data_IF_212367104402
#
_entry.id   IF_212367104402
#
_cell.length_a   1.000
_cell.length_b   1.000
_cell.length_c   1.000
_cell.angle_alpha   90.00
_cell.angle_beta   90.00
_cell.angle_gamma   90.00
#
_symmetry.space_group_name_H-M   'P 1'
#
loop_
_entity.id
_entity.type
_entity.pdbx_description
1 polymer ?
#
# COMPACT_ATOMS: atom_id res chain seq x y z
N UNK A 1 27.43 4.53 -4.95
CA UNK A 1 26.75 5.46 -5.40
C UNK A 1 24.83 4.91 -5.83
N UNK A 2 24.32 5.44 -4.93
CA UNK A 2 22.80 5.90 -5.21
C UNK A 2 21.94 4.11 -5.41
N UNK A 3 21.68 3.71 -4.84
CA UNK A 3 20.51 2.24 -5.14
C UNK A 3 19.75 3.65 -4.88
N UNK A 4 19.04 3.93 -6.43
CA UNK A 4 17.72 4.61 -6.87
C UNK A 4 16.71 4.19 -5.85
N UNK A 5 16.28 4.53 -5.44
CA UNK A 5 14.36 3.99 -5.22
C UNK A 5 13.69 3.25 -6.09
N UNK A 6 13.96 1.75 -5.97
CA UNK A 6 12.87 1.26 -7.00
C UNK A 6 11.39 1.10 -5.74
N UNK A 7 10.83 1.69 -6.26
CA UNK A 7 9.71 1.81 -6.03
C UNK A 7 8.75 0.62 -6.87
N UNK A 8 7.99 -0.42 -6.32
CA UNK A 8 7.14 -1.20 -7.28
C UNK A 8 5.51 -0.83 -7.14
N UNK A 9 5.32 -0.93 -8.40
CA UNK A 9 4.29 -0.50 -9.03
C UNK A 9 3.06 -1.23 -8.71
N UNK A 10 3.14 -3.05 -9.07
CA UNK A 10 2.98 -3.79 -8.65
C UNK A 10 2.05 -4.04 -6.93
N UNK A 11 3.51 -3.70 -6.52
CA UNK A 11 2.95 -4.09 -4.67
C UNK A 11 2.51 -2.45 -4.58
N UNK A 12 2.97 -1.63 -5.02
CA UNK A 12 1.47 -0.16 -4.54
C UNK A 12 0.37 -0.03 -5.07
N UNK A 13 0.00 -0.67 -6.06
CA UNK A 13 -1.48 -1.28 -5.99
C UNK A 13 -2.41 -2.12 -5.20
N UNK A 14 -1.59 -3.26 -4.67
CA UNK A 14 -1.89 -3.95 -4.17
C UNK A 14 -1.90 -3.23 -2.53
N UNK A 15 -0.87 -2.88 -2.34
CA UNK A 15 -0.95 -1.17 -0.72
C UNK A 15 -2.69 -0.71 -1.02
N UNK A 16 -2.57 0.05 -2.18
CA UNK A 16 -3.96 0.70 -2.45
C UNK A 16 -5.00 0.43 -2.33
N UNK A 17 -4.96 -1.06 -3.09
CA UNK A 17 -6.30 -1.45 -2.48
C UNK A 17 -6.94 -2.22 -1.42
N UNK A 18 -5.44 -2.52 -0.86
CA UNK A 18 -6.08 -2.58 0.59
C UNK A 18 -6.44 -1.86 1.21
N UNK A 19 -5.63 -0.53 1.54
CA UNK A 19 -5.97 0.69 2.07
C UNK A 19 -7.51 1.05 1.35
N UNK A 20 -7.66 1.19 0.29
CA UNK A 20 -9.12 1.50 -0.40
C UNK A 20 -10.72 0.69 0.32
N UNK A 21 -10.07 -0.79 0.64
CA UNK A 21 -10.81 -1.75 0.92
C UNK A 21 -10.84 -1.81 2.56
N UNK A 22 -9.73 -1.63 3.21
CA UNK A 22 -9.95 -2.01 4.65
C UNK A 22 -9.54 -1.28 5.41
N UNK A 23 -9.30 0.30 5.04
CA UNK A 23 -8.79 1.38 6.24
C UNK A 23 -9.80 2.79 5.77
N UNK A 24 -9.42 2.58 4.56
CA UNK A 24 -10.49 4.48 3.83
C UNK A 24 -11.90 4.27 4.27
N UNK A 25 -12.58 3.76 4.04
CA UNK A 25 -14.28 3.33 4.45
C UNK A 25 -14.19 3.79 6.26
N UNK A 26 -13.14 2.92 7.03
CA UNK A 26 -13.39 3.63 8.09
C UNK A 26 -12.58 5.44 8.51
N UNK A 27 -12.01 5.13 7.81
CA UNK A 27 -11.56 6.93 8.24
C UNK A 27 -12.40 7.65 7.53
N UNK A 28 -13.19 7.62 6.68
CA UNK A 28 -14.66 8.03 6.19
C UNK A 28 -15.49 8.25 7.21
N UNK A 29 -15.77 7.13 7.51
CA UNK A 29 -17.01 6.89 8.53
C UNK A 29 -16.22 7.97 9.78
N UNK A 30 -14.96 8.03 9.95
CA UNK A 30 -14.98 8.45 11.21
C UNK A 30 -14.76 10.32 11.04
N UNK A 31 -15.09 10.89 9.82
CA UNK A 31 -14.53 12.22 9.40
C UNK A 31 -13.34 12.14 9.62
N UNK A 32 -11.96 11.38 9.70
CA UNK A 32 -10.73 12.03 10.00
C UNK A 32 -10.39 11.94 8.69
N UNK A 33 -9.57 13.63 8.89
CA UNK A 33 -8.54 13.86 7.90
C UNK A 33 -7.12 13.29 7.83
N UNK A 34 -6.98 12.43 7.09
CA UNK A 34 -5.57 11.95 7.22
C UNK A 34 -4.33 12.76 7.03
N UNK A 35 -3.23 13.32 7.79
CA UNK A 35 -2.56 14.38 7.49
C UNK A 35 -1.98 14.14 6.51
N UNK A 36 -1.06 14.81 5.53
CA UNK A 36 -0.24 14.70 4.05
C UNK A 36 1.42 14.01 4.63
N UNK A 37 1.65 14.40 6.26
CA UNK A 37 2.74 13.69 6.30
C UNK A 37 2.35 12.50 6.47
N UNK A 38 1.19 11.76 7.12
CA UNK A 38 0.98 10.49 6.80
C UNK A 38 1.37 9.50 5.55
N UNK A 39 2.00 8.47 5.72
CA UNK A 39 2.51 7.42 4.13
C UNK A 39 1.48 6.86 3.73
N UNK A 40 -0.35 6.83 5.04
CA UNK A 40 -0.92 5.92 4.04
C UNK A 40 -2.09 7.14 3.44
N UNK A 41 -1.69 8.58 3.16
CA UNK A 41 -2.07 9.51 2.99
C UNK A 41 -2.22 9.56 1.44
N UNK A 42 -3.41 9.68 0.56
CA UNK A 42 -3.53 9.38 -0.79
C UNK A 42 -2.22 9.98 -2.08
N UNK A 43 -1.75 11.32 -1.59
CA UNK A 43 -0.89 12.26 -2.22
C UNK A 43 0.13 11.52 -2.04
N UNK A 44 0.56 10.89 -1.34
CA UNK A 44 1.76 9.77 -0.81
C UNK A 44 1.85 8.12 -1.81
N UNK A 45 1.03 8.24 -2.84
CA UNK A 45 0.89 7.35 -3.40
C UNK A 45 1.94 7.70 -5.23
N UNK A 46 3.25 7.11 -5.29
CA UNK A 46 3.48 7.72 -6.08
C UNK A 46 3.41 7.44 -7.36
N UNK A 47 2.86 6.29 -7.64
CA UNK A 47 1.81 5.72 -9.09
C UNK A 47 0.13 6.37 -9.22
N UNK A 48 -0.52 7.06 -8.35
CA UNK A 48 -1.87 7.29 -8.38
C UNK A 48 -2.53 8.01 -9.51
N UNK A 49 -1.99 8.85 -9.99
CA UNK A 49 -1.64 9.41 -11.28
C UNK A 49 -1.90 9.27 -12.39
N UNK A 50 -0.91 8.58 -12.37
CA UNK A 50 -0.64 7.30 -13.69
C UNK A 50 -1.67 5.90 -13.88
N UNK A 51 -2.30 5.61 -12.55
CA UNK A 51 -3.38 4.39 -12.46
C UNK A 51 -4.51 5.21 -12.54
N UNK A 52 -4.42 6.37 -12.33
CA UNK A 52 -5.91 7.36 -13.02
C UNK A 52 -6.07 7.44 -14.45
N UNK A 53 -4.89 7.49 -15.31
CA UNK A 53 -4.72 7.32 -16.73
C UNK A 53 -4.76 6.05 -17.06
N UNK A 54 -4.98 5.27 -16.54
CA UNK A 54 -5.50 3.77 -16.92
C UNK A 54 -7.06 3.92 -17.23
N UNK A 55 -7.17 3.80 -19.08
CA UNK A 55 -8.91 3.44 -19.43
C UNK A 55 -8.82 2.34 -19.59
N UNK A 56 -10.01 1.78 -19.11
CA UNK A 56 -10.76 0.41 -19.99
C UNK A 56 -11.77 1.12 -20.92
N UNK A 57 -10.89 0.29 -22.44
CA UNK A 57 -11.35 0.59 -23.76
C UNK A 57 -12.61 -0.19 -23.66
N UNK A 58 -11.95 -1.31 -24.61
CA UNK A 58 -12.64 -2.64 -24.84
C UNK A 58 -12.22 -3.83 -23.82
N UNK A 59 -13.19 -5.30 -24.08
CA UNK A 59 -12.84 -6.47 -23.22
C UNK A 59 -11.31 -6.89 -23.82
N UNK A 60 -10.37 -6.84 -22.54
CA UNK A 60 -8.66 -7.21 -23.18
C UNK A 60 -8.44 -5.74 -23.59
N UNK A 61 -8.64 -4.73 -23.86
CA UNK A 61 -8.26 -3.28 -24.03
C UNK A 61 -7.82 -2.47 -23.06
N UNK A 62 -6.59 -1.82 -22.80
CA UNK A 62 -6.36 -0.64 -22.29
C UNK A 62 -6.00 0.34 -22.76
N UNK A 63 -6.24 1.16 -22.39
CA UNK A 63 -6.11 2.84 -23.27
C UNK A 63 -4.78 3.90 -21.75
N UNK A 64 -4.28 4.26 -22.81
CA UNK A 64 -2.67 5.11 -22.40
C UNK A 64 -4.15 6.22 -21.98
N UNK A 65 -4.45 7.29 -20.90
CA UNK A 65 -5.07 8.64 -20.43
C UNK A 65 -4.18 9.56 -21.46
N UNK A 66 -3.13 9.33 -21.34
CA UNK A 66 -2.00 10.69 -22.03
C UNK A 66 -1.33 10.90 -23.29
N UNK A 67 -1.40 9.40 -23.97
CA UNK A 67 -1.07 9.83 -25.23
C UNK A 67 -2.42 8.60 -25.86
N UNK A 68 -3.02 8.05 -25.08
CA UNK A 68 -4.33 7.26 -26.26
C UNK A 68 -3.85 6.21 -27.20
N UNK A 69 -2.65 5.38 -27.02
CA UNK A 69 -2.71 4.73 -27.41
C UNK A 69 -3.29 3.54 -26.70
N UNK A 70 -3.09 2.38 -27.22
CA UNK A 70 -4.01 0.96 -26.71
C UNK A 70 -3.26 -0.33 -26.80
N UNK A 71 -3.22 -1.00 -25.85
CA UNK A 71 -2.70 -2.36 -25.34
C UNK A 71 -3.55 -3.03 -24.89
N UNK A 72 -2.83 -4.50 -25.15
CA UNK A 72 -3.61 -5.55 -24.74
C UNK A 72 -3.88 -6.44 -23.77
N UNK A 73 -2.85 -5.35 -23.15
CA UNK A 73 -3.28 -5.62 -21.42
C UNK A 73 -2.52 -4.72 -20.13
N UNK A 74 -3.11 -4.42 -19.12
CA UNK A 74 -2.81 -3.51 -18.50
C UNK A 74 -1.80 -3.93 -18.17
N UNK A 75 -0.46 -4.55 -17.87
CA UNK A 75 0.73 -5.05 -17.46
C UNK A 75 1.78 -4.44 -19.11
N UNK A 76 0.85 -4.49 -20.34
CA UNK A 76 1.79 -3.51 -21.36
C UNK A 76 1.52 -2.52 -21.39
N UNK A 77 0.25 -1.54 -20.79
CA UNK A 77 0.20 0.06 -20.11
C UNK A 77 1.02 0.56 -19.16
N UNK A 78 1.39 -0.54 -18.38
CA UNK A 78 2.14 -0.20 -17.04
C UNK A 78 3.39 -0.16 -17.30
N UNK A 79 4.22 -1.43 -18.25
CA UNK A 79 5.35 -1.23 -18.77
C UNK A 79 5.76 0.23 -19.74
N UNK A 80 4.17 0.30 -20.86
CA UNK A 80 4.64 2.05 -21.43
C UNK A 80 4.57 3.25 -20.54
N UNK A 81 3.68 3.14 -19.36
CA UNK A 81 3.83 4.47 -18.83
C UNK A 81 5.60 4.62 -17.93
N UNK A 82 6.05 3.08 -17.84
CA UNK A 82 7.51 3.16 -16.77
C UNK A 82 8.92 3.93 -18.21
N UNK A 83 8.25 3.38 -19.27
CA UNK A 83 9.55 3.47 -20.62
C UNK A 83 8.60 5.18 -21.48
N UNK A 84 7.92 5.41 -20.84
CA UNK A 84 6.99 6.76 -22.05
C UNK A 84 6.66 8.01 -20.73
N UNK A 85 6.12 7.74 -19.50
CA UNK A 85 5.37 8.66 -18.87
C UNK A 85 6.12 8.71 -17.58
N UNK A 86 7.53 8.25 -17.28
CA UNK A 86 8.00 8.35 -16.14
C UNK A 86 8.27 9.56 -15.80
N UNK A 87 8.37 10.83 -16.63
CA UNK A 87 8.26 12.13 -15.98
C UNK A 87 7.57 12.61 -15.70
N UNK A 88 6.31 11.71 -15.42
CA UNK A 88 5.04 12.80 -14.40
C UNK A 88 5.32 11.51 -13.29
N UNK A 89 5.69 10.84 -12.85
CA UNK A 89 6.06 10.37 -11.58
C UNK A 89 7.05 11.31 -10.78
N UNK A 90 7.05 11.35 -9.08
CA UNK A 90 7.23 11.83 -8.59
C UNK A 90 7.61 11.19 -7.18
N UNK A 91 8.64 9.91 -7.51
CA UNK A 91 9.11 9.01 -6.74
C UNK A 91 10.20 9.36 -5.94
N UNK A 92 9.74 9.36 -4.66
CA UNK A 92 10.71 9.26 -3.61
C UNK A 92 10.31 8.00 -2.66
N UNK A 93 11.34 8.44 -1.36
CA UNK A 93 11.33 6.99 0.19
C UNK A 93 10.22 7.42 0.47
N UNK A 94 9.30 8.43 0.88
CA UNK A 94 8.21 8.84 1.38
C UNK A 94 7.11 9.08 0.44
N UNK A 95 6.61 8.49 -0.78
CA UNK A 95 5.53 8.50 -1.17
C UNK A 95 5.39 6.88 -2.19
N UNK A 96 6.38 6.09 -1.79
CA UNK A 96 6.33 4.51 -2.09
C UNK A 96 5.22 3.74 -1.47
N UNK A 97 4.04 3.25 -2.08
CA UNK A 97 3.24 2.06 -1.21
C UNK A 97 3.96 1.09 -0.81
N UNK A 98 4.64 0.58 -1.87
CA UNK A 98 5.17 -0.74 -1.83
C UNK A 98 6.20 -1.08 -0.44
N UNK A 99 6.33 0.78 0.25
CA UNK A 99 7.59 -0.03 1.26
C UNK A 99 6.51 -0.03 2.45
N UNK A 100 5.23 0.01 2.25
CA UNK A 100 4.53 -0.39 3.53
C UNK A 100 3.81 -1.47 3.19
N UNK A 101 3.98 -2.31 2.62
CA UNK A 101 3.68 -3.51 2.14
C UNK A 101 3.59 -4.97 3.49
N UNK A 102 4.96 -4.59 4.34
CA UNK A 102 5.22 -5.39 5.24
C UNK A 102 4.63 -5.26 6.32
N UNK A 103 3.97 -4.07 6.80
CA UNK A 103 2.48 -3.75 7.51
C UNK A 103 1.21 -3.93 6.76
N UNK A 104 1.06 -3.83 5.85
CA UNK A 104 -0.65 -4.34 4.65
C UNK A 104 -0.73 -5.47 4.78
N UNK A 105 0.62 -6.84 4.52
CA UNK A 105 0.16 -8.14 4.41
C UNK A 105 0.37 -8.05 2.53
N UNK A 106 0.82 -7.48 1.86
CA UNK A 106 0.14 -7.58 0.57
C UNK A 106 0.62 -8.45 0.07
N UNK A 107 1.85 -9.21 0.65
CA UNK A 107 1.84 -10.73 -0.01
C UNK A 107 1.14 -11.64 0.31
N UNK A 108 0.23 -11.63 1.30
CA UNK A 108 -1.06 -12.04 1.76
C UNK A 108 -1.96 -12.17 0.58
N UNK A 109 -2.55 -10.72 0.16
CA UNK A 109 -3.29 -10.45 -0.10
C UNK A 109 -3.53 -11.17 -1.97
N UNK A 110 -1.89 -10.64 -2.41
CA UNK A 110 -1.34 -11.41 -3.48
C UNK A 110 -1.45 -12.95 -3.84
N UNK A 111 -1.01 -13.61 -3.31
CA UNK A 111 -1.53 -15.12 -3.08
C UNK A 111 -2.59 -15.82 -2.91
N UNK A 112 -3.29 -16.39 -3.16
CA UNK A 112 -4.37 -17.30 -4.29
C UNK A 112 -4.59 -18.48 -3.10
N UNK A 113 -3.94 -18.80 -2.43
CA UNK A 113 -3.22 -19.62 -1.34
C UNK A 113 -3.16 -19.19 -0.25
N UNK A 114 -4.44 -19.45 0.43
CA UNK A 114 -4.79 -18.62 1.79
C UNK A 114 -3.76 -20.14 2.94
N UNK A 115 -3.46 -21.08 1.95
CA UNK A 115 -2.96 -22.47 3.13
C UNK A 115 -1.39 -22.08 2.99
N UNK A 116 -0.45 -21.28 2.24
CA UNK A 116 0.67 -20.92 2.31
C UNK A 116 1.31 -20.71 3.54
N UNK A 117 0.65 -19.80 4.33
CA UNK A 117 1.13 -18.92 5.35
C UNK A 117 1.55 -19.82 6.68
N UNK A 118 2.83 -20.03 6.48
CA UNK A 118 3.52 -21.28 7.33
C UNK A 118 3.45 -20.18 8.92
N UNK A 119 2.85 -21.70 10.04
CA UNK A 119 2.97 -20.95 11.13
C UNK A 119 3.90 -20.13 11.69
N UNK A 120 3.31 -18.94 12.18
CA UNK A 120 4.00 -17.97 13.40
C UNK A 120 5.02 -18.49 13.94
N UNK A 121 6.32 -19.10 13.17
CA UNK A 121 7.96 -18.77 13.43
C UNK A 121 8.45 -18.01 13.16
N UNK A 122 8.46 -17.38 14.74
CA UNK A 122 9.54 -15.60 14.91
C UNK A 122 10.83 -15.71 13.54
N UNK A 123 10.75 -15.00 13.21
CA UNK A 123 11.69 -14.59 12.23
C UNK A 123 11.76 -12.78 12.18
N UNK A 124 12.82 -12.05 12.08
CA UNK A 124 13.32 -10.57 11.79
C UNK A 124 12.17 -10.13 11.38
N UNK A 125 11.61 -10.83 10.08
CA UNK A 125 10.93 -9.90 9.41
C UNK A 125 9.32 -9.44 9.99
N UNK A 126 9.16 -10.43 11.18
CA UNK A 126 8.03 -10.72 11.63
C UNK A 126 7.67 -9.20 12.30
N UNK A 127 8.71 -9.38 13.10
CA UNK A 127 9.38 -8.08 14.11
C UNK A 127 9.52 -7.01 13.69
N UNK A 128 10.08 -6.62 12.22
CA UNK A 128 10.18 -5.48 11.41
C UNK A 128 8.53 -4.96 11.01
N UNK A 129 8.27 -5.99 10.96
CA UNK A 129 6.79 -5.75 10.06
C UNK A 129 6.12 -5.31 10.92
N UNK A 130 5.55 -5.82 11.83
CA UNK A 130 5.32 -5.23 13.67
C UNK A 130 5.63 -3.51 13.69
N UNK A 131 6.92 -3.85 14.12
CA UNK A 131 7.26 -2.42 14.19
C UNK A 131 6.61 -1.09 13.30
N UNK A 132 6.69 -1.39 12.10
CA UNK A 132 6.65 -0.84 10.95
C UNK A 132 5.35 0.02 10.66
N UNK A 133 3.80 -1.29 11.23
CA UNK A 133 2.55 -1.04 11.36
C UNK A 133 2.69 -0.35 12.31
N UNK A 134 3.02 -0.83 13.66
CA UNK A 134 2.83 0.25 14.63
C UNK A 134 2.96 1.58 14.72
N UNK A 135 4.54 1.98 13.88
CA UNK A 135 4.86 3.41 13.80
C UNK A 135 3.26 4.24 12.56
N UNK A 136 3.06 3.24 11.35
CA UNK A 136 2.33 3.63 10.64
C UNK A 136 1.10 4.48 11.53
N UNK A 137 0.23 2.99 11.95
CA UNK A 137 -0.69 3.47 13.38
C UNK A 137 -0.67 4.97 14.10
N UNK A 138 0.76 5.07 14.65
CA UNK A 138 0.94 6.25 15.55
C UNK A 138 1.48 7.60 14.78
N UNK A 139 1.95 7.23 13.32
CA UNK A 139 2.09 8.77 12.92
C UNK A 139 0.92 8.96 11.84
N UNK A 140 0.20 7.62 11.25
CA UNK A 140 -0.92 8.52 10.66
C UNK A 140 -2.55 8.71 11.47
N UNK A 141 -2.30 7.86 12.69
CA UNK A 141 -3.42 7.96 13.30
C UNK A 141 -2.91 8.33 15.06
N UNK A 142 -2.16 9.52 15.05
CA UNK A 142 -1.93 9.77 16.92
C UNK A 142 -2.56 9.73 17.66
N UNK A 143 -3.13 8.82 18.69
CA UNK A 143 -4.18 9.33 19.91
C UNK A 143 -4.11 10.27 20.35
N UNK A 144 -3.32 11.17 21.01
CA UNK A 144 -2.88 12.35 20.72
C UNK A 144 -3.84 13.10 20.69
N UNK A 145 -4.20 13.31 19.22
CA UNK A 145 -4.77 13.99 18.26
C UNK A 145 -6.51 14.39 18.26
N UNK A 146 -7.49 13.17 19.51
CA UNK A 146 -8.69 13.25 19.81
C UNK A 146 -9.16 11.98 19.91
N UNK A 147 -10.36 11.27 19.63
CA UNK A 147 -11.03 10.60 20.34
C UNK A 147 -11.58 9.64 18.87
N UNK A 148 -11.30 10.06 17.65
CA UNK A 148 -11.28 9.89 16.14
C UNK A 148 -9.93 9.53 16.04
N UNK A 149 -9.05 10.04 16.32
CA UNK A 149 -7.80 9.53 15.90
C UNK A 149 -7.41 8.54 16.87
N UNK A 150 -7.72 8.13 18.10
CA UNK A 150 -7.86 7.08 19.07
C UNK A 150 -7.83 6.18 18.61
N UNK A 151 -9.52 6.13 18.20
CA UNK A 151 -10.25 4.85 18.04
C UNK A 151 -10.00 4.15 16.77
N UNK A 152 -9.16 5.08 15.56
CA UNK A 152 -8.72 4.74 14.33
C UNK A 152 -7.17 4.04 14.29
N UNK A 153 -6.29 4.52 15.21
CA UNK A 153 -5.00 3.81 15.85
C UNK A 153 -5.34 2.30 16.39
N UNK A 154 -6.45 2.52 17.44
CA UNK A 154 -6.96 1.14 17.79
C UNK A 154 -7.55 0.24 16.48
N UNK A 155 -8.46 0.65 15.80
CA UNK A 155 -8.60 -0.26 14.94
C UNK A 155 -7.58 -0.37 13.52
N UNK A 156 -6.72 0.29 13.68
CA UNK A 156 -5.39 -0.04 12.31
C UNK A 156 -4.67 -1.04 13.01
N UNK A 157 -4.15 -1.29 14.43
CA UNK A 157 -3.62 -1.95 15.22
C UNK A 157 -3.65 -3.19 15.08
N UNK A 158 -5.65 -3.38 15.53
CA UNK A 158 -6.07 -4.87 15.87
C UNK A 158 -5.95 -5.41 14.03
N UNK A 159 -6.92 -4.55 13.31
CA UNK A 159 -6.78 -4.64 12.06
C UNK A 159 -5.65 -5.50 10.66
N UNK A 160 -3.98 -4.58 10.97
CA UNK A 160 -3.14 -4.97 10.50
C UNK A 160 -2.12 -5.31 11.33
N UNK A 161 -1.91 -4.83 12.27
CA UNK A 161 -0.79 -5.15 13.49
C UNK A 161 -0.85 -6.40 14.33
N UNK A 162 -1.99 -6.76 14.94
CA UNK A 162 -1.74 -7.97 15.60
C UNK A 162 -1.52 -9.47 15.01
N UNK A 163 -1.58 -9.30 13.73
CA UNK A 163 -1.38 -10.28 12.88
C UNK A 163 0.26 -10.25 12.66
N UNK A 164 1.19 -9.36 12.44
CA UNK A 164 2.12 -9.50 12.94
C UNK A 164 2.66 -10.48 14.21
N UNK A 165 2.49 -11.31 14.59
CA UNK A 165 2.34 -11.78 16.11
C UNK A 165 2.91 -13.23 15.85
N UNK A 166 4.12 -13.65 16.63
CA UNK A 166 5.05 -14.79 16.62
C UNK A 166 4.83 -15.84 17.42
N UNK A 167 4.39 -16.79 17.75
CA UNK A 167 4.49 -18.01 18.95
C UNK A 167 5.99 -17.96 19.39
N UNK A 168 6.57 -18.10 20.47
CA UNK A 168 8.14 -18.90 21.09
C UNK A 168 7.81 -20.18 20.61
N UNK A 169 8.15 -20.72 19.68
CA UNK A 169 8.27 -22.30 19.44
C UNK A 169 8.99 -22.98 20.72
N UNK A 170 7.68 -23.88 21.21
CA UNK A 170 8.08 -24.70 22.37
C UNK A 170 9.70 -24.96 22.19
N UNK A 171 10.34 -24.73 22.76
CA UNK A 171 11.97 -25.22 22.76
C UNK A 171 12.11 -26.80 23.34
#
# INVERSE_FOLDING_TARGET
GDHGVQCSRARSRTARHILEEYLLPFVENENYALSPQCRLHASNDAFREQEREKQFYHIHDWRCGYCHKIFESEEYLDLHFDNRHSETLNVSRDNCLADVCGALHCDYMETKDKHKFSKNKCSPSVDRNRHLCEKLANSCFPPQQGAQATRLNDFFLRQFCDAHSCKPGKR
#
